data_IF_170454409232
#
_entry.id   IF_170454409232
#
_cell.length_a   1.000
_cell.length_b   1.000
_cell.length_c   1.000
_cell.angle_alpha   90.00
_cell.angle_beta   90.00
_cell.angle_gamma   90.00
#
_symmetry.space_group_name_H-M   'P 1'
#
loop_
_entity.id
_entity.type
_entity.pdbx_description
1 polymer ?
#
# COMPACT_ATOMS: atom_id res chain seq x y z
N UNK A 1 -28.18 10.42 -12.91
CA UNK A 1 -26.96 9.93 -11.83
C UNK A 1 -26.20 9.11 -12.58
N UNK A 2 -24.97 9.70 -12.93
CA UNK A 2 -23.90 9.38 -14.13
C UNK A 2 -23.46 7.92 -13.42
N UNK A 3 -22.94 7.28 -14.23
CA UNK A 3 -22.30 5.88 -13.56
C UNK A 3 -20.75 6.12 -13.31
N UNK A 4 -20.43 6.84 -14.07
CA UNK A 4 -19.21 7.50 -13.93
C UNK A 4 -18.51 8.22 -12.68
N UNK A 5 -19.10 8.68 -12.17
CA UNK A 5 -18.99 9.34 -11.24
C UNK A 5 -18.34 8.06 -10.23
N UNK A 6 -18.88 7.31 -10.13
CA UNK A 6 -18.70 6.16 -8.66
C UNK A 6 -17.17 5.12 -8.81
N UNK A 7 -16.89 5.24 -10.22
CA UNK A 7 -15.84 4.53 -10.56
C UNK A 7 -14.28 5.40 -10.32
N UNK A 8 -14.10 6.64 -9.97
CA UNK A 8 -13.35 7.43 -9.95
C UNK A 8 -13.09 7.37 -7.88
N UNK A 9 -14.13 7.46 -7.22
CA UNK A 9 -14.27 7.62 -6.08
C UNK A 9 -13.68 6.35 -5.66
N UNK A 10 -13.63 4.77 -6.18
CA UNK A 10 -13.47 3.49 -5.70
C UNK A 10 -12.14 3.61 -5.93
N UNK A 11 -11.48 3.96 -6.83
CA UNK A 11 -9.37 4.10 -7.23
C UNK A 11 -8.77 4.64 -5.96
N UNK A 12 -9.60 5.78 -5.29
CA UNK A 12 -8.80 6.38 -4.24
C UNK A 12 -9.42 5.92 -3.24
N UNK A 13 -9.99 5.54 -2.84
CA UNK A 13 -10.10 4.84 -1.47
C UNK A 13 -9.96 3.54 -1.45
N UNK A 14 -9.68 2.34 -2.68
CA UNK A 14 -8.87 1.25 -1.93
C UNK A 14 -7.56 1.26 -1.90
N UNK A 15 -7.05 2.58 -2.10
CA UNK A 15 -5.57 2.58 -1.43
C UNK A 15 -5.39 2.58 -0.07
N UNK A 16 -6.74 2.71 0.60
CA UNK A 16 -6.79 2.54 1.97
C UNK A 16 -7.30 1.69 2.98
N UNK A 17 -7.40 0.36 1.73
CA UNK A 17 -7.73 -0.95 2.74
C UNK A 17 -6.82 -1.09 3.66
N UNK A 18 -6.68 -0.75 4.65
CA UNK A 18 -6.47 -0.64 6.20
C UNK A 18 -7.27 -1.68 6.46
N UNK A 19 -6.79 -2.88 6.43
CA UNK A 19 -8.28 -4.33 6.43
C UNK A 19 -7.65 -4.78 8.23
N UNK A 20 -8.71 -3.50 8.75
CA UNK A 20 -9.07 -3.97 10.33
C UNK A 20 -10.15 -4.75 10.03
N UNK A 21 -10.46 -6.10 10.14
CA UNK A 21 -11.40 -6.71 10.14
C UNK A 21 -11.07 -8.00 11.27
N UNK A 22 -11.97 -7.57 12.44
CA UNK A 22 -11.87 -8.12 13.71
C UNK A 22 -13.26 -8.78 13.74
N UNK A 23 -13.14 -9.84 13.11
CA UNK A 23 -14.47 -10.68 13.08
C UNK A 23 -14.33 -12.14 13.72
N UNK A 24 -14.53 -11.61 15.09
CA UNK A 24 -14.47 -13.36 15.60
C UNK A 24 -15.57 -14.52 15.07
N UNK A 25 -14.94 -14.98 14.34
CA UNK A 25 -15.95 -16.35 14.19
C UNK A 25 -15.44 -17.50 14.67
N UNK A 26 -16.07 -17.91 15.80
CA UNK A 26 -15.07 -19.24 16.06
C UNK A 26 -15.90 -20.18 15.41
N UNK A 27 -14.92 -21.04 14.71
CA UNK A 27 -14.77 -22.78 14.40
C UNK A 27 -13.62 -23.50 14.56
N UNK A 28 -13.98 -24.21 15.48
CA UNK A 28 -12.73 -25.72 15.79
C UNK A 28 -12.88 -26.37 14.90
N UNK A 29 -11.72 -26.99 14.78
CA UNK A 29 -11.04 -28.41 14.50
C UNK A 29 -10.04 -28.46 13.75
N UNK A 30 -9.01 -29.39 13.99
CA UNK A 30 -8.22 -30.40 13.71
C UNK A 30 -7.18 -30.64 12.74
N UNK A 31 -5.82 -29.72 13.52
CA UNK A 31 -4.78 -30.50 12.90
C UNK A 31 -5.15 -31.92 12.00
N UNK A 32 -3.69 -32.65 11.33
CA UNK A 32 -2.31 -32.66 11.33
C UNK A 32 -1.49 -32.39 10.26
N UNK A 33 -0.23 -32.74 10.57
CA UNK A 33 0.81 -32.97 10.06
C UNK A 33 1.66 -33.57 9.09
N UNK A 34 2.42 -32.43 8.52
CA UNK A 34 3.97 -33.29 8.38
C UNK A 34 4.02 -33.17 6.73
N UNK A 35 5.17 -32.70 5.90
CA UNK A 35 6.41 -33.21 5.61
C UNK A 35 7.48 -32.15 4.77
N UNK A 36 8.36 -32.21 5.21
CA UNK A 36 9.97 -31.73 4.74
C UNK A 36 10.06 -32.06 3.57
N UNK A 37 10.86 -30.89 2.68
CA UNK A 37 12.04 -31.12 2.10
C UNK A 37 12.65 -29.98 0.99
N UNK A 38 13.94 -30.28 1.54
CA UNK A 38 14.74 -28.84 0.80
C UNK A 38 14.97 -29.33 -0.66
N UNK A 39 15.37 -27.95 -1.26
CA UNK A 39 16.22 -27.61 -1.95
C UNK A 39 16.57 -25.90 -2.45
N UNK A 40 17.64 -26.24 -2.57
CA UNK A 40 18.63 -24.89 -2.44
C UNK A 40 18.78 -24.62 -4.36
N UNK A 41 18.97 -23.71 -4.44
CA UNK A 41 19.96 -23.54 -5.92
C UNK A 41 20.19 -21.81 -6.14
N UNK A 42 21.65 -21.22 -6.04
CA UNK A 42 21.81 -20.35 -6.08
C UNK A 42 21.79 -19.81 -7.75
N UNK A 43 21.47 -18.80 -8.40
CA UNK A 43 22.18 -17.98 -9.19
C UNK A 43 22.33 -16.40 -9.16
N UNK A 44 23.11 -15.58 -9.61
CA UNK A 44 23.42 -14.53 -9.41
C UNK A 44 23.16 -13.70 -11.18
N UNK A 45 22.62 -12.80 -11.02
CA UNK A 45 23.17 -12.10 -11.92
C UNK A 45 22.69 -10.54 -11.86
N UNK A 46 23.93 -9.61 -11.87
CA UNK A 46 23.41 -8.67 -12.01
C UNK A 46 23.24 -7.53 -13.24
N UNK A 47 22.85 -6.33 -12.85
CA UNK A 47 22.46 -5.71 -13.52
C UNK A 47 22.25 -3.82 -12.72
N UNK A 48 23.15 -3.32 -13.01
CA UNK A 48 23.15 -1.92 -12.03
C UNK A 48 22.50 -0.92 -13.18
N UNK A 49 21.25 0.28 -12.98
CA UNK A 49 21.28 1.34 -13.59
C UNK A 49 21.07 2.60 -12.38
N UNK A 50 21.96 3.70 -12.59
CA UNK A 50 21.67 4.41 -11.32
C UNK A 50 21.05 5.48 -12.11
N UNK A 51 19.90 6.08 -11.07
CA UNK A 51 19.82 7.29 -11.33
C UNK A 51 19.61 8.21 -9.59
N UNK A 52 20.11 9.01 -9.97
CA UNK A 52 20.30 10.26 -8.53
C UNK A 52 19.67 11.06 -8.48
N UNK A 53 19.01 10.85 -7.15
CA UNK A 53 18.88 12.26 -6.24
C UNK A 53 17.67 12.32 -5.45
N UNK A 54 17.49 11.21 -3.89
CA UNK A 54 17.08 12.45 -3.29
C UNK A 54 17.75 11.90 -1.95
N UNK A 55 19.13 12.49 -1.01
CA UNK A 55 19.48 11.45 -0.36
C UNK A 55 19.45 12.29 1.09
N UNK A 56 18.84 12.21 1.76
CA UNK A 56 18.74 12.12 3.34
C UNK A 56 17.94 11.53 3.76
N UNK A 57 16.71 10.46 3.55
CA UNK A 57 15.72 9.96 4.45
C UNK A 57 15.93 8.18 4.60
N UNK A 58 17.04 7.84 3.71
CA UNK A 58 17.09 6.40 2.94
C UNK A 58 17.59 6.08 3.95
N UNK A 59 18.97 6.41 4.54
CA UNK A 59 19.70 5.92 5.72
C UNK A 59 18.70 5.41 7.24
N UNK A 60 17.75 6.23 7.62
CA UNK A 60 16.77 5.80 8.33
C UNK A 60 16.01 5.02 8.10
N UNK A 61 15.39 4.78 7.22
CA UNK A 61 14.42 3.75 6.47
C UNK A 61 15.37 2.06 6.43
N UNK A 62 16.90 2.58 5.87
CA UNK A 62 17.20 1.17 5.88
C UNK A 62 17.37 -0.18 7.13
N UNK A 63 17.89 0.90 8.19
CA UNK A 63 18.06 0.63 9.81
C UNK A 63 16.66 0.03 10.54
N UNK A 64 15.14 0.60 9.96
CA UNK A 64 14.55 -0.16 10.43
C UNK A 64 13.29 -1.16 9.98
N UNK A 65 13.84 -1.51 8.81
CA UNK A 65 13.74 -2.62 7.47
C UNK A 65 14.71 -3.48 7.68
N UNK A 66 16.22 -3.32 8.48
CA UNK A 66 16.81 -4.61 8.23
C UNK A 66 16.07 -5.54 8.70
N UNK A 67 16.85 -6.39 8.02
CA UNK A 67 16.26 -7.50 7.95
C UNK A 67 14.52 -8.46 8.09
N UNK A 68 13.68 -6.70 7.42
CA UNK A 68 12.24 -7.20 6.99
C UNK A 68 11.97 -8.55 5.82
N UNK A 69 11.09 -9.25 5.27
CA UNK A 69 10.84 -9.79 4.13
C UNK A 69 10.06 -8.67 3.46
N UNK A 70 9.64 -8.89 2.02
CA UNK A 70 9.29 -8.19 1.57
C UNK A 70 7.71 -9.05 0.33
N UNK A 71 6.77 -8.60 0.09
CA UNK A 71 5.89 -9.09 -0.80
C UNK A 71 5.52 -7.76 -1.62
N UNK A 72 5.25 -7.76 -2.91
CA UNK A 72 4.95 -7.05 -4.02
C UNK A 72 3.42 -7.78 -4.46
N UNK A 73 2.55 -6.78 -4.25
CA UNK A 73 0.95 -6.96 -5.09
C UNK A 73 1.24 -6.00 -6.01
N UNK A 74 0.07 -6.40 -7.02
CA UNK A 74 -0.28 -5.68 -8.51
C UNK A 74 -1.67 -6.18 -8.91
N UNK A 75 -2.24 -4.60 -9.59
CA UNK A 75 -3.42 -4.98 -9.91
C UNK A 75 -3.21 -3.89 -10.81
N UNK A 76 -4.30 -4.05 -11.96
CA UNK A 76 -4.16 -3.21 -13.48
C UNK A 76 -5.70 -3.13 -14.11
N UNK A 77 -5.68 -2.21 -15.01
CA UNK A 77 -6.90 -2.03 -15.64
C UNK A 77 -6.39 -1.29 -16.91
N UNK A 78 -7.27 -0.70 -17.75
CA UNK A 78 -7.19 -0.35 -19.03
C UNK A 78 -6.57 1.45 -18.51
N UNK A 79 -7.08 1.84 -17.63
CA UNK A 79 -6.87 3.59 -17.27
C UNK A 79 -5.18 3.43 -16.06
N UNK A 80 -4.47 2.11 -15.84
CA UNK A 80 -3.70 2.16 -14.53
C UNK A 80 -3.38 1.08 -14.48
N UNK A 81 -2.21 1.18 -13.50
CA UNK A 81 -1.58 -0.08 -12.90
C UNK A 81 -1.23 0.66 -11.21
N UNK A 82 -1.74 -0.51 -10.53
CA UNK A 82 -1.44 0.12 -9.11
C UNK A 82 -0.61 -1.30 -8.68
N UNK A 83 0.48 -0.47 -7.71
CA UNK A 83 1.49 -1.87 -6.67
C UNK A 83 1.40 -1.26 -5.57
N UNK A 84 1.41 -2.07 -4.31
CA UNK A 84 1.76 -2.30 -3.46
C UNK A 84 2.57 -3.38 -2.90
N UNK A 85 3.98 -2.54 -1.70
CA UNK A 85 4.84 -3.38 -1.57
C UNK A 85 4.62 -3.21 0.17
N UNK A 86 4.40 -4.49 0.42
CA UNK A 86 4.74 -4.85 2.31
C UNK A 86 5.74 -4.91 2.50
N UNK A 87 6.58 -4.56 3.90
CA UNK A 87 7.76 -4.85 4.07
C UNK A 87 7.07 -5.18 5.70
N UNK A 88 7.61 -6.31 6.30
CA UNK A 88 7.34 -7.03 7.43
C UNK A 88 8.17 -8.26 8.21
N UNK A 89 8.36 -8.82 9.45
CA UNK A 89 8.64 -9.32 10.17
C UNK A 89 8.17 -10.10 11.26
N UNK A 90 8.06 -11.70 10.54
CA UNK A 90 6.78 -12.42 10.70
C UNK A 90 5.35 -12.18 10.46
N UNK A 91 4.52 -11.52 11.26
CA UNK A 91 3.08 -10.97 11.13
C UNK A 91 2.97 -9.73 10.98
N UNK A 92 4.25 -9.14 11.35
CA UNK A 92 4.28 -7.59 11.49
C UNK A 92 4.78 -6.69 10.93
N UNK A 93 3.43 -6.21 9.81
CA UNK A 93 3.94 -5.41 9.15
C UNK A 93 4.42 -4.07 9.51
N UNK A 94 5.67 -3.56 8.56
CA UNK A 94 6.33 -2.19 9.03
C UNK A 94 6.69 -1.32 8.48
N UNK A 95 6.21 -1.29 6.94
CA UNK A 95 5.92 -0.67 6.09
C UNK A 95 5.12 -0.65 4.83
N UNK A 96 3.96 0.23 4.32
CA UNK A 96 3.55 -0.06 3.30
C UNK A 96 3.85 1.18 2.03
N UNK A 97 3.83 0.62 0.73
CA UNK A 97 4.21 1.61 -0.13
C UNK A 97 3.16 1.00 -1.45
N UNK A 98 2.84 2.31 -1.68
CA UNK A 98 1.88 1.98 -2.95
C UNK A 98 2.09 3.12 -3.78
N UNK A 99 1.90 2.71 -5.20
CA UNK A 99 2.24 3.46 -6.15
C UNK A 99 1.15 2.94 -7.32
N UNK A 100 0.45 4.53 -7.58
CA UNK A 100 -0.57 4.20 -8.30
C UNK A 100 0.43 5.03 -10.22
N UNK A 101 0.12 4.50 -11.30
CA UNK A 101 0.39 5.17 -12.67
C UNK A 101 -1.41 5.34 -13.52
N UNK A 102 -1.73 6.04 -13.53
CA UNK A 102 -2.48 6.23 -14.70
C UNK A 102 -2.39 7.40 -16.11
N UNK A 103 -3.05 6.18 -17.36
CA UNK A 103 -2.76 7.17 -18.25
C UNK A 103 -3.83 7.92 -18.56
N UNK A 104 -3.82 9.01 -18.17
CA UNK A 104 -4.68 10.08 -18.24
C UNK A 104 -5.45 10.45 -19.49
N UNK A 105 -5.10 9.74 -20.51
CA UNK A 105 -5.75 10.15 -21.55
C UNK A 105 -7.12 9.04 -22.04
N UNK A 106 -6.66 7.87 -20.90
CA UNK A 106 -8.12 6.36 -20.66
C UNK A 106 -9.04 7.03 -19.16
N UNK A 107 -8.06 7.78 -18.42
CA UNK A 107 -9.23 8.13 -17.55
C UNK A 107 -10.30 9.05 -17.81
N UNK A 108 -11.61 8.46 -17.37
CA UNK A 108 -12.96 8.56 -18.03
C UNK A 108 -13.23 10.06 -17.42
N UNK A 109 -14.17 11.45 -18.10
CA UNK A 109 -14.34 12.49 -17.29
C UNK A 109 -13.55 13.59 -18.70
N UNK A 110 -14.48 14.70 -17.93
CA UNK A 110 -14.35 16.10 -18.72
C UNK A 110 -12.63 16.49 -18.60
N UNK A 111 -11.98 16.72 -16.89
CA UNK A 111 -10.66 17.22 -16.71
C UNK A 111 -10.20 15.66 -15.90
N UNK A 112 -9.80 14.89 -16.04
CA UNK A 112 -9.31 13.85 -15.40
C UNK A 112 -8.34 14.47 -14.43
N UNK A 113 -7.48 14.71 -15.26
CA UNK A 113 -6.08 15.76 -14.12
C UNK A 113 -6.16 16.12 -13.29
N UNK A 114 -7.09 17.19 -13.62
CA UNK A 114 -7.37 18.14 -12.51
C UNK A 114 -8.29 17.59 -11.02
N UNK A 115 -9.42 16.45 -11.56
CA UNK A 115 -10.15 15.54 -10.83
C UNK A 115 -9.12 14.80 -9.71
N UNK A 116 -8.18 14.46 -10.85
CA UNK A 116 -7.17 13.57 -9.68
C UNK A 116 -6.23 14.68 -8.98
N UNK A 117 -5.73 15.68 -9.02
CA UNK A 117 -5.18 16.57 -8.45
C UNK A 117 -5.69 17.18 -7.60
N UNK A 118 -7.46 17.39 -7.37
CA UNK A 118 -7.94 17.84 -6.41
C UNK A 118 -8.34 16.36 -5.58
N UNK A 119 -8.46 15.15 -6.03
CA UNK A 119 -8.84 14.30 -4.88
C UNK A 119 -7.25 14.23 -3.88
N UNK A 120 -6.24 14.06 -4.79
CA UNK A 120 -4.90 13.64 -4.09
C UNK A 120 -4.91 14.98 -2.99
N UNK A 121 -5.12 16.60 -3.13
CA UNK A 121 -4.83 17.38 -2.73
C UNK A 121 -5.72 17.36 -1.44
N UNK A 122 -7.42 17.00 -1.46
CA UNK A 122 -8.16 16.38 -0.21
C UNK A 122 -7.62 15.16 0.39
N UNK A 123 -7.03 14.78 -0.14
CA UNK A 123 -6.45 13.23 0.90
C UNK A 123 -5.44 13.37 1.87
N UNK A 124 -4.29 14.73 1.11
CA UNK A 124 -3.52 15.33 1.91
C UNK A 124 -3.89 16.55 2.78
N UNK A 125 -4.72 16.48 2.56
CA UNK A 125 -5.49 17.59 3.99
C UNK A 125 -6.19 17.28 5.13
N UNK A 126 -6.90 15.56 4.65
CA UNK A 126 -7.37 14.75 5.53
C UNK A 126 -6.07 14.15 6.39
N UNK A 127 -5.40 14.13 5.94
CA UNK A 127 -4.41 13.25 6.53
C UNK A 127 -3.08 14.08 7.04
N UNK A 128 -3.20 15.25 7.13
CA UNK A 128 -2.15 16.37 6.87
C UNK A 128 -1.51 16.00 8.45
N UNK A 129 -1.86 15.65 9.75
CA UNK A 129 -1.38 15.81 10.93
C UNK A 129 -0.34 14.34 11.03
N UNK A 130 -0.57 13.61 10.10
CA UNK A 130 0.16 12.34 9.89
C UNK A 130 1.26 12.42 8.79
N UNK A 131 1.41 13.16 8.42
CA UNK A 131 2.50 13.85 7.15
C UNK A 131 3.96 13.98 7.64
N UNK A 132 4.65 12.95 7.43
CA UNK A 132 6.36 13.79 7.80
C UNK A 132 6.42 12.92 9.15
N UNK A 133 5.00 12.40 9.82
CA UNK A 133 5.21 11.74 10.94
C UNK A 133 4.57 9.91 10.82
N UNK A 134 5.03 9.30 9.39
CA UNK A 134 4.60 8.37 9.28
C UNK A 134 3.47 8.14 8.26
N UNK A 135 3.18 9.17 7.65
CA UNK A 135 2.54 9.05 6.31
C UNK A 135 2.95 9.69 5.56
N UNK A 136 2.65 9.39 3.58
CA UNK A 136 3.71 10.41 2.58
C UNK A 136 2.31 10.36 1.96
N UNK A 137 1.99 11.12 1.16
CA UNK A 137 1.68 11.39 0.01
C UNK A 137 2.09 11.82 -1.17
N UNK A 138 2.16 11.56 -2.37
CA UNK A 138 3.06 12.86 -3.47
C UNK A 138 2.24 12.43 -4.71
N UNK A 139 2.02 13.24 -5.43
CA UNK A 139 1.78 13.08 -6.98
C UNK A 139 2.77 14.11 -8.14
N UNK A 140 2.94 13.19 -9.53
CA UNK A 140 3.58 13.68 -10.31
C UNK A 140 3.10 13.23 -11.12
N UNK A 141 2.94 14.31 -12.26
CA UNK A 141 2.39 14.39 -13.77
C UNK A 141 3.27 14.15 -14.92
N UNK A 142 3.77 13.41 -15.70
CA UNK A 142 4.78 13.47 -16.08
C UNK A 142 4.15 12.41 -17.87
N UNK A 143 4.75 13.02 -18.75
CA UNK A 143 4.50 11.90 -19.82
C UNK A 143 3.15 11.52 -19.92
N UNK A 144 2.30 12.18 -19.73
CA UNK A 144 0.66 11.47 -20.27
C UNK A 144 0.10 10.84 -18.61
N UNK A 145 0.79 10.18 -18.05
CA UNK A 145 1.16 9.33 -16.50
C UNK A 145 0.92 10.65 -15.79
N UNK A 146 -0.01 10.56 -14.76
CA UNK A 146 -0.46 10.59 -13.12
C UNK A 146 -0.02 9.72 -12.21
N UNK A 147 1.34 9.88 -11.56
CA UNK A 147 1.50 8.72 -10.36
C UNK A 147 1.15 9.66 -9.04
N UNK A 148 0.74 8.46 -8.12
CA UNK A 148 0.46 8.72 -7.01
C UNK A 148 1.40 8.04 -6.43
N UNK A 149 1.98 8.90 -5.00
CA UNK A 149 3.10 7.52 -3.98
C UNK A 149 2.44 7.81 -2.38
N UNK A 150 1.36 6.86 -2.13
CA UNK A 150 1.67 7.08 -1.29
C UNK A 150 2.47 5.91 0.25
N UNK A 151 3.04 6.24 1.03
CA UNK A 151 3.85 5.26 2.36
C UNK A 151 3.67 5.63 3.70
N UNK A 152 3.12 4.03 4.34
CA UNK A 152 2.76 4.62 5.36
C UNK A 152 3.56 3.51 6.49
N UNK A 153 4.06 4.03 7.08
CA UNK A 153 5.58 3.48 8.05
C UNK A 153 4.95 3.24 10.01
N UNK A 154 4.51 1.91 9.80
CA UNK A 154 3.89 1.52 10.98
C UNK A 154 4.95 1.69 12.04
N UNK A 155 5.88 1.76 12.15
CA UNK A 155 7.06 2.28 13.02
C UNK A 155 7.05 3.77 13.86
N UNK A 156 6.79 4.34 12.78
CA UNK A 156 6.57 6.03 12.95
C UNK A 156 4.98 6.17 13.63
N UNK A 157 4.04 6.30 12.45
CA UNK A 157 2.97 6.40 12.53
C UNK A 157 2.02 6.73 14.18
N UNK A 158 1.08 7.48 14.46
CA UNK A 158 0.47 7.49 15.16
C UNK A 158 -0.79 6.98 15.13
N UNK A 159 -0.81 6.32 15.82
CA UNK A 159 -2.23 4.73 15.56
C UNK A 159 -3.60 5.23 16.02
N UNK A 160 -3.42 6.07 16.97
CA UNK A 160 -4.50 7.00 17.66
C UNK A 160 -5.49 7.93 16.55
N UNK A 161 -4.14 8.89 15.88
CA UNK A 161 -4.72 9.87 14.85
C UNK A 161 -5.03 9.23 13.31
N UNK A 162 -4.21 7.80 13.32
CA UNK A 162 -4.96 6.87 11.71
C UNK A 162 -6.28 6.68 12.37
N UNK A 163 -6.53 6.20 13.58
CA UNK A 163 -7.70 5.45 13.75
C UNK A 163 -9.08 6.75 13.34
N UNK A 164 -8.73 7.73 13.84
CA UNK A 164 -9.90 8.80 13.76
C UNK A 164 -10.08 9.11 12.29
N UNK A 165 -9.36 9.18 11.72
CA UNK A 165 -9.26 9.79 10.42
C UNK A 165 -9.63 8.58 9.45
N UNK A 166 -9.27 7.24 9.87
CA UNK A 166 -9.55 6.10 8.58
C UNK A 166 -10.64 5.19 9.63
N UNK A 167 -11.69 5.25 9.50
CA UNK A 167 -13.11 4.43 9.74
C UNK A 167 -13.03 3.30 9.59
N UNK A 168 -13.04 1.95 10.46
CA UNK A 168 -12.82 0.71 10.70
C UNK A 168 -11.19 0.47 10.78
N UNK A 169 -10.02 1.59 10.72
CA UNK A 169 -8.71 0.52 11.04
C UNK A 169 -8.83 0.56 12.59
N UNK A 170 -8.28 -0.86 12.83
CA UNK A 170 -8.14 -1.41 13.50
C UNK A 170 -6.58 -2.26 13.84
N UNK A 171 -5.70 -1.45 14.73
CA UNK A 171 -4.70 -2.30 14.98
C UNK A 171 -4.68 -3.64 15.89
N UNK A 172 -3.87 -4.17 15.98
CA UNK A 172 -3.43 -5.12 17.18
C UNK A 172 -3.48 -4.58 18.32
N UNK A 173 -3.79 -5.85 19.09
CA UNK A 173 -3.77 -4.91 21.16
C UNK A 173 -2.50 -4.22 21.36
N UNK A 174 -2.06 -4.80 20.90
CA UNK A 174 0.02 -3.82 20.89
C UNK A 174 0.35 -3.08 19.98
N UNK A 175 -0.56 -2.42 19.01
CA UNK A 175 -0.40 -1.05 18.17
C UNK A 175 0.43 -1.21 17.06
N UNK A 176 0.39 -2.57 16.50
CA UNK A 176 0.77 -3.52 15.68
C UNK A 176 -0.35 -3.95 14.37
N UNK A 177 0.17 -3.82 13.31
CA UNK A 177 -0.47 -4.43 11.84
C UNK A 177 -0.58 -5.91 11.58
N UNK A 178 -1.26 -6.41 11.32
CA UNK A 178 -0.99 -8.09 10.38
C UNK A 178 -0.79 -7.73 9.52
N UNK A 179 0.41 -7.96 8.67
CA UNK A 179 0.95 -8.31 7.19
C UNK A 179 0.15 -9.50 6.50
N UNK A 180 -0.23 -10.70 7.24
CA UNK A 180 -1.28 -11.63 6.82
C UNK A 180 -2.86 -11.14 6.36
N UNK A 181 -3.30 -10.37 7.45
CA UNK A 181 -4.72 -9.80 7.37
C UNK A 181 -4.69 -8.56 6.25
N UNK A 182 -3.19 -7.73 6.01
CA UNK A 182 -3.52 -6.78 4.74
C UNK A 182 -3.38 -7.72 3.54
N UNK A 183 -2.59 -8.82 3.25
CA UNK A 183 -2.20 -8.92 2.42
C UNK A 183 -3.09 -9.75 1.72
N UNK A 184 -4.12 -10.47 2.76
CA UNK A 184 -5.35 -11.05 2.06
C UNK A 184 -6.59 -10.41 2.00
N UNK A 185 -6.40 -9.14 2.09
CA UNK A 185 -7.25 -8.31 2.22
C UNK A 185 -7.27 -7.40 0.53
N UNK A 186 -5.79 -7.38 0.07
CA UNK A 186 -5.05 -7.02 -1.11
C UNK A 186 -5.85 -7.75 -2.05
N UNK A 187 -5.71 -8.73 -1.89
CA UNK A 187 -5.73 -10.34 -2.83
C UNK A 187 -7.16 -10.12 -2.46
N UNK A 188 -7.84 -10.07 -1.83
CA UNK A 188 -9.27 -10.06 -1.71
C UNK A 188 -9.90 -9.03 -2.99
N UNK A 189 -9.34 -7.98 -2.76
CA UNK A 189 -9.64 -6.83 -3.04
C UNK A 189 -9.31 -6.66 -4.91
N UNK A 190 -8.66 -7.48 -5.51
CA UNK A 190 -8.24 -8.07 -6.70
C UNK A 190 -6.27 -7.79 -6.67
N UNK A 191 -5.85 -7.90 -6.31
CA UNK A 191 -4.40 -7.54 -6.35
C UNK A 191 -4.16 -9.08 -6.66
N UNK A 192 -2.57 -9.39 -7.13
CA UNK A 192 -2.17 -10.39 -7.39
C UNK A 192 -0.41 -10.34 -6.94
N UNK A 193 -0.19 -10.87 -5.81
CA UNK A 193 1.26 -11.63 -5.73
C UNK A 193 2.35 -11.72 -7.15
N UNK A 194 3.49 -11.06 -6.79
CA UNK A 194 4.55 -10.88 -7.80
C UNK A 194 5.35 -12.04 -7.65
#
# INVERSE_FOLDING_TARGET
MNKTTKMLAVFLTAGLLLAGCGQKESTKSTSPSSTKETSKATSKSSAKEKTKESSTDESKKEDALAGAQKTVLETSDEAGKSTVTLYYKGDTLLLQEKVDDYDVSKVPGENPLETMKEAVAKSQEKFKDLMGHGFELTSEYKDGIFYIRNTIDYTKIDFNKLKEIVPGFNPLDDKTVSYSVTKDSLIKGGMVEK
#
